data_IF_507164763378
#
_entry.id   IF_507164763378
#
_cell.length_a   1.000
_cell.length_b   1.000
_cell.length_c   1.000
_cell.angle_alpha   90.00
_cell.angle_beta   90.00
_cell.angle_gamma   90.00
#
_symmetry.space_group_name_H-M   'P 1'
#
loop_
_entity.id
_entity.type
_entity.pdbx_description
1 polymer ?
#
# COMPACT_ATOMS: atom_id res chain seq x y z
N UNK A 1 18.30 -11.99 -3.88
CA UNK A 1 17.44 -13.12 -3.31
C UNK A 1 17.15 -12.77 -2.04
N UNK A 2 15.54 -12.71 -2.00
CA UNK A 2 15.11 -11.62 -1.01
C UNK A 2 14.53 -12.91 0.35
N UNK A 3 14.58 -12.89 1.28
CA UNK A 3 14.62 -13.80 2.52
C UNK A 3 13.64 -13.06 3.16
N UNK A 4 12.45 -13.85 3.45
CA UNK A 4 11.71 -13.57 4.13
C UNK A 4 11.31 -14.78 5.65
N UNK A 5 11.48 -14.42 6.68
CA UNK A 5 11.37 -15.27 7.72
C UNK A 5 12.16 -16.57 7.76
N UNK A 6 13.42 -16.51 7.23
CA UNK A 6 14.50 -17.97 6.67
C UNK A 6 14.13 -18.66 6.02
N UNK A 7 12.47 -18.38 4.95
CA UNK A 7 12.26 -19.40 4.00
C UNK A 7 12.59 -18.98 2.77
N UNK A 8 13.45 -19.81 2.29
CA UNK A 8 13.99 -19.56 0.57
C UNK A 8 12.44 -19.46 -0.72
N UNK A 9 11.76 -18.03 -0.83
CA UNK A 9 10.96 -18.45 -2.15
C UNK A 9 11.36 -18.81 -3.15
N UNK A 10 10.83 -19.70 -3.81
CA UNK A 10 10.46 -19.95 -4.96
C UNK A 10 10.82 -18.77 -6.21
N UNK A 11 11.29 -19.43 -7.51
CA UNK A 11 10.92 -18.47 -8.15
C UNK A 11 10.02 -17.91 -8.52
N UNK A 12 9.07 -18.79 -8.62
CA UNK A 12 7.46 -18.66 -8.73
C UNK A 12 6.98 -17.55 -7.67
N UNK A 13 7.45 -17.57 -6.14
CA UNK A 13 7.13 -16.57 -5.74
C UNK A 13 7.91 -15.35 -5.06
N UNK A 14 8.91 -15.22 -5.93
CA UNK A 14 9.62 -14.38 -6.15
C UNK A 14 9.14 -13.44 -7.09
N UNK A 15 8.63 -13.35 -8.28
CA UNK A 15 8.18 -12.80 -9.31
C UNK A 15 7.02 -12.41 -8.62
N UNK A 16 6.19 -13.22 -8.27
CA UNK A 16 4.66 -12.66 -7.55
C UNK A 16 4.79 -12.05 -6.59
N UNK A 17 5.85 -11.59 -5.59
CA UNK A 17 6.56 -10.60 -4.73
C UNK A 17 7.09 -9.85 -5.10
N UNK A 18 8.03 -9.79 -6.36
CA UNK A 18 8.35 -8.60 -6.64
C UNK A 18 7.42 -7.99 -7.71
N UNK A 19 6.22 -8.66 -8.12
CA UNK A 19 4.96 -7.80 -8.77
C UNK A 19 4.36 -7.37 -7.37
N UNK A 20 4.09 -7.59 -5.96
CA UNK A 20 3.12 -7.26 -5.42
C UNK A 20 3.87 -6.04 -5.02
N UNK A 21 5.68 -6.10 -5.02
CA UNK A 21 5.87 -5.03 -4.52
C UNK A 21 6.06 -3.49 -5.27
N UNK A 22 6.00 -3.65 -6.54
CA UNK A 22 6.19 -2.70 -7.73
C UNK A 22 4.53 -2.11 -7.84
N UNK A 23 3.58 -3.07 -7.59
CA UNK A 23 2.40 -2.46 -7.53
C UNK A 23 2.09 -1.49 -6.39
N UNK A 24 2.63 -2.33 -5.09
CA UNK A 24 2.95 -1.33 -3.59
C UNK A 24 3.22 0.08 -3.70
N UNK A 25 4.34 -0.24 -3.95
CA UNK A 25 5.12 0.90 -3.97
C UNK A 25 4.63 2.10 -5.06
N UNK A 26 4.35 1.65 -6.32
CA UNK A 26 3.38 2.46 -7.26
C UNK A 26 2.02 3.62 -6.63
N UNK A 27 1.29 2.42 -6.07
CA UNK A 27 0.11 2.76 -5.33
C UNK A 27 0.16 3.74 -4.28
N UNK A 28 1.69 3.76 -3.47
CA UNK A 28 2.33 4.69 -2.25
C UNK A 28 2.11 5.85 -3.33
N UNK A 29 3.03 6.23 -4.17
CA UNK A 29 3.65 7.54 -5.11
C UNK A 29 2.35 7.96 -5.25
N UNK A 30 1.43 7.59 -6.12
CA UNK A 30 -0.08 7.92 -6.51
C UNK A 30 -0.78 8.81 -5.83
N UNK A 31 -0.96 7.92 -4.22
CA UNK A 31 -1.69 8.42 -2.72
C UNK A 31 -0.52 9.89 -2.62
N UNK A 32 0.53 9.99 -2.50
CA UNK A 32 1.55 11.04 -1.97
C UNK A 32 1.51 12.35 -2.87
N UNK A 33 1.69 11.81 -4.62
CA UNK A 33 0.68 12.70 -5.39
C UNK A 33 -0.50 13.17 -5.47
N UNK A 34 -1.30 12.72 -5.17
CA UNK A 34 -3.17 12.89 -5.05
C UNK A 34 -2.90 14.18 -3.85
N UNK A 35 -2.08 13.62 -2.36
CA UNK A 35 -2.31 14.29 -1.17
C UNK A 35 -1.32 15.73 -1.75
N UNK A 36 -0.74 15.56 -1.94
CA UNK A 36 0.73 16.81 -2.72
C UNK A 36 -0.46 17.91 -3.43
N UNK A 37 -0.76 17.50 -4.42
CA UNK A 37 -2.04 18.11 -5.27
C UNK A 37 -3.33 18.85 -5.09
N UNK A 38 -3.79 18.03 -3.87
CA UNK A 38 -5.04 18.73 -3.35
C UNK A 38 -4.39 19.75 -2.94
N UNK A 39 -5.88 20.86 -2.80
CA UNK A 39 -5.65 22.31 -2.12
C UNK A 39 -6.12 22.06 -0.59
N UNK A 40 -6.56 20.80 -0.09
CA UNK A 40 -6.52 20.76 1.50
C UNK A 40 -6.37 19.39 1.39
N UNK A 41 -4.87 18.77 1.77
CA UNK A 41 -4.42 17.40 1.93
C UNK A 41 -5.00 16.47 3.28
N UNK A 42 -5.23 17.41 4.78
CA UNK A 42 -5.84 16.36 5.22
C UNK A 42 -7.26 16.31 4.76
N UNK A 43 -8.15 16.79 4.20
CA UNK A 43 -9.52 16.63 3.94
C UNK A 43 -9.30 15.14 2.64
N UNK A 44 -8.09 15.09 2.03
CA UNK A 44 -7.93 14.48 1.00
C UNK A 44 -7.29 13.31 1.55
N UNK A 45 -6.59 13.18 2.91
CA UNK A 45 -6.41 12.01 3.48
C UNK A 45 -7.41 11.48 4.51
N UNK A 46 -8.47 12.29 4.66
CA UNK A 46 -9.74 11.77 5.57
C UNK A 46 -10.48 10.55 4.19
N UNK A 47 -10.54 11.53 3.05
CA UNK A 47 -11.10 11.09 1.79
C UNK A 47 -10.74 9.59 1.65
N UNK A 48 -9.42 9.30 1.09
CA UNK A 48 -8.61 8.14 1.36
C UNK A 48 -8.60 7.38 1.55
N UNK A 49 -8.83 7.47 3.51
CA UNK A 49 -9.24 6.80 4.14
C UNK A 49 -10.52 5.81 4.38
N UNK A 50 -11.59 6.92 4.04
CA UNK A 50 -13.06 6.30 3.95
C UNK A 50 -13.23 5.41 2.78
N UNK A 51 -12.48 5.81 1.56
CA UNK A 51 -12.65 4.98 0.28
C UNK A 51 -11.74 3.29 0.57
N UNK A 52 -10.78 3.74 1.26
CA UNK A 52 -9.64 2.34 1.42
C UNK A 52 -11.01 1.11 2.70
N UNK A 53 -11.32 1.88 3.74
CA UNK A 53 -12.42 1.32 4.40
C UNK A 53 -13.29 0.89 3.56
N UNK A 54 -14.29 1.50 2.36
CA UNK A 54 -15.29 1.29 1.93
C UNK A 54 -14.62 -0.17 1.08
N UNK A 55 -14.01 0.21 0.05
CA UNK A 55 -13.82 -0.57 -1.28
C UNK A 55 -12.66 -1.84 -0.49
N UNK A 56 -11.70 -1.99 0.30
CA UNK A 56 -10.90 -2.77 0.63
C UNK A 56 -11.37 -3.89 1.95
N UNK A 57 -11.24 -5.24 1.66
CA UNK A 57 -11.66 -5.98 3.00
C UNK A 57 -11.04 -5.85 3.96
N UNK A 58 -11.29 -6.37 5.12
CA UNK A 58 -10.77 -5.90 6.73
C UNK A 58 -9.41 -7.15 6.41
N UNK A 59 -9.34 -8.21 5.44
CA UNK A 59 -8.54 -8.95 5.45
C UNK A 59 -7.45 -8.55 4.56
N UNK A 60 -7.78 -7.68 3.79
CA UNK A 60 -6.60 -7.17 2.89
C UNK A 60 -6.00 -5.81 3.59
N UNK A 61 -7.30 -4.78 4.41
CA UNK A 61 -6.70 -3.82 5.25
C UNK A 61 -4.94 -4.25 6.16
N UNK A 62 -5.33 -5.50 6.58
CA UNK A 62 -4.24 -6.31 7.59
C UNK A 62 -3.22 -6.46 7.05
N UNK A 63 -3.52 -6.57 6.08
CA UNK A 63 -1.77 -6.15 5.15
C UNK A 63 -1.46 -5.17 3.97
N UNK A 64 -2.57 -4.28 4.15
CA UNK A 64 -2.50 -2.99 3.74
C UNK A 64 -1.57 -2.62 4.83
N UNK A 65 -0.14 -2.19 3.86
CA UNK A 65 1.54 -1.66 4.82
C UNK A 65 0.99 -1.16 5.45
N UNK A 66 1.92 -1.33 7.18
CA UNK A 66 2.01 0.21 7.84
C UNK A 66 2.40 1.10 7.33
N UNK A 67 2.56 1.27 5.69
CA UNK A 67 3.24 2.57 5.15
C UNK A 67 1.99 3.16 4.77
N UNK A 68 1.03 2.66 4.33
CA UNK A 68 -0.15 3.40 3.77
C UNK A 68 -1.08 3.99 5.07
N UNK A 69 -0.58 3.23 6.18
CA UNK A 69 -1.47 3.51 7.18
C UNK A 69 -1.03 5.06 7.73
N UNK A 70 0.31 5.26 7.82
CA UNK A 70 1.14 6.17 8.01
C UNK A 70 1.11 7.61 7.54
N UNK A 71 1.27 6.62 6.15
CA UNK A 71 0.88 8.35 5.09
C UNK A 71 -0.75 8.79 5.46
N UNK A 72 -1.66 8.17 5.62
CA UNK A 72 -2.69 8.74 6.22
C UNK A 72 -2.89 8.78 7.29
N UNK A 73 -2.37 8.72 8.27
CA UNK A 73 -2.06 9.48 9.64
C UNK A 73 -1.62 10.61 10.04
#
# INVERSE_FOLDING_TARGET
MIVIGGHRMSPEQNFLYDKSQLSYELTVAIIEFLISESANPEETKKKLEKMVLKHVSSHARGHAGKDLINLLK
#
